data_IF_656265609582
#
_entry.id   IF_656265609582
#
_cell.length_a   1.000
_cell.length_b   1.000
_cell.length_c   1.000
_cell.angle_alpha   90.00
_cell.angle_beta   90.00
_cell.angle_gamma   90.00
#
_symmetry.space_group_name_H-M   'P 1'
#
loop_
_entity.id
_entity.type
_entity.pdbx_description
1 polymer ?
#
# COMPACT_ATOMS: atom_id res chain seq x y z
N UNK A 1 -11.52 22.71 0.58
CA UNK A 1 -10.49 22.47 0.45
C UNK A 1 -10.11 20.55 -0.42
N UNK A 2 -10.00 20.77 -1.28
CA UNK A 2 -10.32 19.42 -1.80
C UNK A 2 -8.94 18.41 -2.21
N UNK A 3 -8.29 18.41 -0.49
CA UNK A 3 -6.99 17.55 -0.41
C UNK A 3 -6.91 16.17 -1.05
N UNK A 4 -8.33 15.17 -0.56
CA UNK A 4 -8.43 14.13 -1.26
C UNK A 4 -8.25 13.30 -2.02
N UNK A 5 -8.52 14.60 -3.41
CA UNK A 5 -8.37 14.69 -4.83
C UNK A 5 -6.69 14.43 -5.46
N UNK A 6 -5.98 15.14 -4.67
CA UNK A 6 -4.95 15.16 -5.01
C UNK A 6 -3.63 13.85 -4.41
N UNK A 7 -4.28 13.40 -2.96
CA UNK A 7 -3.26 12.78 -1.88
C UNK A 7 -3.54 11.12 -2.24
N UNK A 8 -5.04 10.92 -2.47
CA UNK A 8 -4.98 9.34 -2.98
C UNK A 8 -4.08 8.89 -3.75
N UNK A 9 -4.41 9.38 -5.21
CA UNK A 9 -3.70 8.97 -6.57
C UNK A 9 -1.78 8.98 -6.01
N UNK A 10 -1.23 9.85 -5.33
CA UNK A 10 0.20 10.22 -4.95
C UNK A 10 0.76 9.33 -4.00
N UNK A 11 -0.50 8.68 -3.00
CA UNK A 11 0.11 8.26 -1.73
C UNK A 11 0.16 6.60 -2.26
N UNK A 12 -0.78 6.60 -3.36
CA UNK A 12 -1.10 4.95 -3.94
C UNK A 12 0.70 4.59 -4.96
N UNK A 13 0.95 5.38 -5.55
CA UNK A 13 2.33 5.66 -6.61
C UNK A 13 3.17 5.54 -5.27
N UNK A 14 3.68 6.18 -4.89
CA UNK A 14 4.66 6.70 -3.46
C UNK A 14 4.66 4.89 -3.10
N UNK A 15 3.50 4.39 -2.53
CA UNK A 15 3.47 2.84 -2.00
C UNK A 15 3.92 2.12 -2.57
N UNK A 16 3.85 2.20 -4.48
CA UNK A 16 4.22 1.05 -5.06
C UNK A 16 5.50 1.46 -5.41
N UNK A 17 6.11 2.50 -5.88
CA UNK A 17 7.66 2.74 -5.88
C UNK A 17 8.64 2.12 -4.59
N UNK A 18 7.95 2.20 -3.63
CA UNK A 18 8.65 2.12 -2.15
C UNK A 18 8.51 0.56 -1.79
N UNK A 19 7.60 -0.05 -2.76
CA UNK A 19 7.41 -1.87 -2.24
C UNK A 19 8.03 -2.29 -3.50
N UNK A 20 8.30 -1.52 -5.05
CA UNK A 20 9.32 -2.05 -5.54
C UNK A 20 10.71 -1.79 -5.25
N UNK A 21 10.83 -0.73 -4.75
CA UNK A 21 12.59 -0.89 -4.13
C UNK A 21 12.60 -2.04 -3.27
N UNK A 22 11.97 -2.30 -1.89
CA UNK A 22 11.70 -2.86 -1.26
C UNK A 22 12.23 -4.30 -1.51
N UNK A 23 10.99 -4.91 -2.90
CA UNK A 23 11.50 -6.05 -3.59
C UNK A 23 12.83 -6.59 -4.14
N UNK A 24 13.25 -5.03 -5.00
CA UNK A 24 14.52 -5.52 -5.25
C UNK A 24 15.65 -5.08 -4.25
N UNK A 25 15.58 -5.24 -3.12
CA UNK A 25 16.69 -4.86 -1.70
C UNK A 25 16.87 -3.78 -1.48
N UNK A 26 16.25 -2.36 -2.45
CA UNK A 26 16.93 -1.17 -1.81
C UNK A 26 16.25 -0.73 -0.49
N UNK A 27 16.05 0.30 0.32
CA UNK A 27 15.83 0.86 1.34
C UNK A 27 14.91 0.90 1.63
N UNK A 28 14.11 0.74 2.67
CA UNK A 28 12.52 0.94 2.95
C UNK A 28 12.31 2.32 2.98
N UNK A 29 11.15 2.98 1.94
CA UNK A 29 10.56 4.49 2.03
C UNK A 29 9.40 4.47 3.29
N UNK A 30 9.82 4.35 4.32
CA UNK A 30 8.91 3.97 5.27
C UNK A 30 7.09 4.98 5.65
N UNK A 31 7.55 6.61 5.26
CA UNK A 31 6.50 7.21 5.03
C UNK A 31 5.99 7.25 3.59
N UNK A 32 6.19 6.84 2.20
CA UNK A 32 5.32 6.21 1.26
C UNK A 32 4.60 5.15 1.96
N UNK A 33 4.77 3.98 2.39
CA UNK A 33 4.74 3.09 2.82
C UNK A 33 3.03 3.10 3.94
N UNK A 34 3.14 4.00 4.40
CA UNK A 34 2.24 4.33 5.69
C UNK A 34 1.33 5.57 4.89
N UNK A 35 1.84 6.31 3.70
CA UNK A 35 0.65 6.92 3.01
C UNK A 35 -0.09 6.38 2.32
N UNK A 36 0.48 5.23 1.53
CA UNK A 36 -0.57 4.10 0.99
C UNK A 36 -1.38 3.73 2.01
N UNK A 37 -0.90 3.35 3.07
CA UNK A 37 -1.95 2.33 3.74
C UNK A 37 -2.75 3.50 4.07
N UNK A 38 -3.06 4.60 4.29
CA UNK A 38 -3.73 5.77 5.01
C UNK A 38 -4.76 5.67 3.74
N UNK A 39 -4.15 5.69 2.21
CA UNK A 39 -4.82 6.23 0.98
C UNK A 39 -5.72 4.92 0.95
N UNK A 40 -5.08 3.82 1.12
CA UNK A 40 -6.47 2.59 0.75
C UNK A 40 -7.49 2.41 2.33
N UNK A 41 -7.22 2.77 3.69
CA UNK A 41 -7.78 3.11 4.36
C UNK A 41 -8.90 4.15 4.24
N UNK A 42 -8.63 5.13 3.56
CA UNK A 42 -9.79 6.13 3.04
C UNK A 42 -10.74 5.79 1.89
N UNK A 43 -10.07 4.45 1.07
CA UNK A 43 -11.43 3.90 0.04
C UNK A 43 -11.48 2.97 0.70
N UNK A 44 -11.36 2.50 1.77
CA UNK A 44 -12.44 1.44 2.36
C UNK A 44 -13.47 1.76 2.69
N UNK A 45 -12.79 2.85 3.81
CA UNK A 45 -14.02 3.73 4.41
C UNK A 45 -15.10 4.27 3.46
N UNK A 46 -15.20 4.28 1.87
CA UNK A 46 -16.04 4.87 0.92
C UNK A 46 -17.35 4.14 0.86
N UNK A 47 -18.23 4.08 1.59
CA UNK A 47 -19.43 3.03 1.57
C UNK A 47 -19.72 2.40 0.19
N UNK A 48 -19.83 1.09 0.06
CA UNK A 48 -20.13 0.21 -1.05
C UNK A 48 -19.56 -0.91 -1.41
N UNK A 49 -18.10 -1.51 -1.06
CA UNK A 49 -17.07 -2.05 -1.10
C UNK A 49 -17.39 -3.48 -0.89
N UNK A 50 -17.90 -4.37 -2.32
CA UNK A 50 -17.85 -5.62 -2.26
C UNK A 50 -17.00 -6.34 -0.35
N UNK A 51 -17.43 -7.22 0.30
CA UNK A 51 -16.28 -8.16 1.18
C UNK A 51 -15.28 -8.69 0.27
N UNK A 52 -15.01 -9.35 -0.32
CA UNK A 52 -13.93 -9.20 -0.90
C UNK A 52 -12.86 -8.32 -1.18
N UNK A 53 -13.05 -7.39 -1.40
CA UNK A 53 -12.37 -6.04 -1.82
C UNK A 53 -11.82 -5.83 -0.36
N UNK A 54 -12.75 -5.46 0.31
CA UNK A 54 -12.53 -5.13 1.26
C UNK A 54 -11.67 -5.52 2.80
N UNK A 55 -11.51 -6.88 2.16
CA UNK A 55 -10.64 -7.82 2.77
C UNK A 55 -9.20 -7.90 2.35
N UNK A 56 -9.20 -8.12 1.28
CA UNK A 56 -7.94 -7.60 0.11
C UNK A 56 -7.18 -6.20 0.66
N UNK A 57 -8.14 -5.14 0.65
CA UNK A 57 -7.76 -3.63 1.15
C UNK A 57 -7.25 -3.95 2.68
N UNK A 58 -7.55 -4.65 3.96
CA UNK A 58 -7.36 -4.62 4.96
C UNK A 58 -6.18 -5.32 4.94
N UNK A 59 -5.84 -6.20 4.41
CA UNK A 59 -4.49 -7.01 4.38
C UNK A 59 -3.46 -5.92 4.04
N UNK A 60 -4.00 -5.76 2.76
CA UNK A 60 -2.74 -4.53 2.02
C UNK A 60 -2.48 -3.77 2.83
N UNK A 61 -3.41 -2.95 3.85
CA UNK A 61 -3.26 -1.67 4.76
C UNK A 61 -2.39 -2.75 6.00
N UNK A 62 -2.33 -3.56 6.37
CA UNK A 62 -1.65 -4.27 7.75
C UNK A 62 0.10 -4.75 7.20
N UNK A 63 -0.28 -5.33 5.69
CA UNK A 63 1.11 -5.39 5.26
C UNK A 63 2.19 -4.38 4.99
N UNK A 64 1.35 -2.86 4.43
CA UNK A 64 2.23 -1.98 4.45
C UNK A 64 2.46 -1.29 5.61
N UNK A 65 1.57 -1.26 7.17
CA UNK A 65 2.52 -0.96 7.99
C UNK A 65 3.26 -1.83 8.83
N UNK A 66 3.12 -3.22 8.46
CA UNK A 66 4.24 -4.11 9.17
C UNK A 66 5.72 -3.71 8.20
N UNK A 67 5.66 -4.02 7.01
CA UNK A 67 6.77 -3.54 6.18
C UNK A 67 7.30 -2.48 6.96
N UNK A 68 6.35 -1.31 7.29
CA UNK A 68 7.33 0.04 7.55
C UNK A 68 7.63 0.34 8.97
N UNK A 69 7.30 -0.79 9.90
CA UNK A 69 7.57 -0.23 11.25
C UNK A 69 8.43 -1.21 11.59
N UNK A 70 8.78 -1.93 10.78
CA UNK A 70 9.15 -3.99 11.22
C UNK A 70 10.59 -4.11 10.70
N UNK A 71 11.17 -3.39 10.87
CA UNK A 71 12.71 -3.29 10.00
C UNK A 71 13.48 -5.01 9.94
N UNK A 72 12.72 -6.02 10.79
CA UNK A 72 13.32 -7.25 10.67
C UNK A 72 12.70 -8.35 9.77
N UNK A 73 11.40 -7.56 9.73
CA UNK A 73 10.39 -8.12 8.56
C UNK A 73 10.81 -7.25 7.13
N UNK A 74 11.01 -6.37 6.95
CA UNK A 74 11.34 -5.65 5.98
C UNK A 74 12.81 -5.98 4.95
N UNK A 75 13.52 -6.53 6.11
CA UNK A 75 14.80 -6.68 5.34
C UNK A 75 15.29 -8.13 5.28
N UNK A 76 13.96 -8.73 5.62
CA UNK A 76 14.22 -10.57 5.24
C UNK A 76 13.64 -10.64 3.82
N UNK A 77 14.41 -11.58 3.45
CA UNK A 77 13.94 -12.32 2.05
C UNK A 77 12.20 -12.85 1.76
N UNK A 78 11.40 -12.65 3.07
CA UNK A 78 9.99 -12.94 3.53
C UNK A 78 9.67 -11.74 3.33
N UNK A 79 10.03 -10.83 3.93
CA UNK A 79 9.65 -9.68 3.47
C UNK A 79 9.71 -8.64 2.23
N UNK A 80 10.80 -9.15 1.26
CA UNK A 80 11.08 -8.78 -0.28
C UNK A 80 10.10 -9.58 -0.93
N UNK A 81 10.23 -10.76 -0.49
CA UNK A 81 8.47 -11.31 -1.33
C UNK A 81 7.42 -11.08 -0.78
N UNK A 82 6.88 -10.78 -0.06
CA UNK A 82 5.66 -10.41 0.35
C UNK A 82 5.58 -8.50 -0.19
N UNK A 83 6.29 -7.96 -0.20
CA UNK A 83 6.15 -6.40 -0.60
C UNK A 83 6.22 -6.84 -2.31
N UNK A 84 6.57 -7.65 -2.85
CA UNK A 84 5.67 -7.94 -4.77
C UNK A 84 4.63 -8.31 -4.69
N UNK A 85 3.87 -9.01 -3.56
CA UNK A 85 2.30 -9.53 -3.90
C UNK A 85 1.48 -7.85 -3.23
N UNK A 86 2.14 -7.65 -1.98
CA UNK A 86 1.29 -5.73 -1.62
C UNK A 86 1.45 -5.00 -3.19
N UNK A 87 2.68 -4.91 -3.72
CA UNK A 87 2.72 -3.72 -4.82
C UNK A 87 1.62 -4.54 -5.79
N UNK A 88 1.26 -5.56 -6.04
CA UNK A 88 0.39 -5.76 -7.14
C UNK A 88 -1.20 -5.61 -6.36
N UNK A 89 -1.37 -5.67 -5.18
CA UNK A 89 -2.71 -5.39 -4.42
C UNK A 89 -2.69 -3.84 -4.52
N UNK A 90 -1.83 -3.22 -4.32
CA UNK A 90 -1.92 -1.33 -4.52
C UNK A 90 -2.08 -1.24 -5.73
N UNK A 91 -1.28 -2.05 -6.92
CA UNK A 91 -1.60 -1.42 -8.69
C UNK A 91 -3.22 -1.71 -9.02
N UNK A 92 -3.44 -2.77 -7.94
CA UNK A 92 -5.02 -3.08 -8.38
C UNK A 92 -6.15 -2.04 -7.85
N UNK A 93 -5.92 -2.04 -6.65
CA UNK A 93 -6.83 -0.87 -5.87
C UNK A 93 -6.36 0.49 -6.73
N UNK A 94 -5.34 1.19 -7.32
CA UNK A 94 -4.85 2.18 -7.76
C UNK A 94 -6.07 1.59 -9.25
N UNK A 95 -5.69 0.82 -9.90
CA UNK A 95 -6.64 0.73 -10.94
C UNK A 95 -8.22 0.84 -11.12
N UNK A 96 -8.28 0.65 -9.51
CA UNK A 96 -10.33 0.36 -9.75
C UNK A 96 -10.54 1.66 -8.78
N UNK A 97 -9.89 2.92 -8.41
CA UNK A 97 -10.42 3.51 -8.02
C UNK A 97 -9.94 5.10 -8.27
N UNK A 98 -8.73 5.03 -9.40
CA UNK A 98 -8.54 6.16 -10.00
C UNK A 98 -8.05 6.17 -11.21
N UNK A 99 -9.35 5.94 -12.02
CA UNK A 99 -9.22 6.14 -13.27
C UNK A 99 -8.76 7.35 -13.98
#
# INVERSE_FOLDING_TARGET
MDMSHGFIPQALDAAVSALDALASGEGVRHDDLIAGAIAIEMLAAQAGQPHHRRTGMDAAVRGLRILATRASVSGSHHGRRAAVSFAAIVRDVRRVFIH
#
